data_IF_086813191270
#
_entry.id   IF_086813191270
#
_cell.length_a   1.000
_cell.length_b   1.000
_cell.length_c   1.000
_cell.angle_alpha   90.00
_cell.angle_beta   90.00
_cell.angle_gamma   90.00
#
_symmetry.space_group_name_H-M   'P 1'
#
loop_
_entity.id
_entity.type
_entity.pdbx_description
1 polymer ?
#
# COMPACT_ATOMS: atom_id res chain seq x y z
N UNK A 1 12.61 -26.22 -14.81
CA UNK A 1 12.96 -26.24 -13.46
C UNK A 1 13.27 -27.45 -12.71
N UNK A 2 14.55 -28.30 -12.44
CA UNK A 2 14.63 -29.38 -11.92
C UNK A 2 14.09 -29.66 -10.49
N UNK A 3 13.17 -30.03 -10.42
CA UNK A 3 12.59 -30.41 -8.89
C UNK A 3 13.13 -30.84 -8.14
N UNK A 4 13.54 -30.04 -7.03
CA UNK A 4 14.17 -29.89 -6.00
C UNK A 4 13.67 -31.10 -4.65
N UNK A 5 13.94 -32.05 -4.45
CA UNK A 5 13.37 -32.94 -3.48
C UNK A 5 13.72 -32.47 -2.05
N UNK A 6 12.92 -31.87 -1.35
CA UNK A 6 12.52 -31.56 0.29
C UNK A 6 13.21 -32.71 1.05
N UNK A 7 14.36 -32.14 1.46
CA UNK A 7 14.89 -32.99 2.51
C UNK A 7 13.94 -33.17 4.08
N UNK A 8 13.34 -33.81 4.27
CA UNK A 8 12.18 -33.81 5.47
C UNK A 8 10.77 -33.35 5.15
N UNK A 9 9.98 -33.47 6.15
CA UNK A 9 8.87 -33.35 6.59
C UNK A 9 8.32 -31.91 6.90
N UNK A 10 8.38 -30.33 6.22
CA UNK A 10 8.05 -29.52 6.45
C UNK A 10 6.42 -29.59 7.63
N UNK A 11 6.40 -28.62 8.66
CA UNK A 11 5.03 -28.60 9.54
C UNK A 11 5.01 -27.20 8.92
N UNK A 12 3.66 -26.77 9.04
CA UNK A 12 3.32 -25.43 8.50
C UNK A 12 2.44 -25.43 10.04
N UNK A 13 2.84 -24.27 10.82
CA UNK A 13 2.86 -23.54 12.31
C UNK A 13 1.73 -22.40 12.05
N UNK A 14 0.51 -22.67 12.16
CA UNK A 14 -0.87 -21.91 12.17
C UNK A 14 -0.26 -20.64 12.83
N UNK A 15 -0.81 -19.31 12.80
CA UNK A 15 -0.61 -18.43 13.79
C UNK A 15 -1.61 -18.35 15.24
N UNK A 16 -2.33 -19.20 15.20
CA UNK A 16 -3.10 -19.34 16.24
C UNK A 16 -2.28 -20.62 17.26
N UNK A 17 -1.89 -21.81 16.79
CA UNK A 17 -1.13 -22.21 17.00
C UNK A 17 0.18 -21.75 17.69
N UNK A 18 1.21 -20.97 17.00
CA UNK A 18 2.10 -20.83 17.20
C UNK A 18 2.26 -19.83 18.87
N UNK A 19 1.01 -19.54 18.92
CA UNK A 19 0.70 -18.78 20.11
C UNK A 19 0.67 -20.02 21.37
N UNK A 20 0.83 -21.46 21.19
CA UNK A 20 0.69 -22.12 22.66
C UNK A 20 2.00 -22.52 22.15
N UNK A 21 3.45 -22.32 21.65
CA UNK A 21 4.27 -22.96 21.84
C UNK A 21 5.10 -21.87 22.63
N UNK A 22 5.76 -22.41 23.29
CA UNK A 22 6.53 -21.55 24.26
C UNK A 22 7.64 -20.70 23.44
N UNK A 23 7.90 -19.55 24.38
CA UNK A 23 8.65 -18.41 23.79
C UNK A 23 9.90 -19.00 24.27
N UNK A 24 10.98 -18.13 23.00
CA UNK A 24 12.24 -18.30 23.16
C UNK A 24 12.65 -17.10 24.11
N UNK A 25 13.00 -16.96 25.69
CA UNK A 25 12.84 -15.96 26.24
C UNK A 25 14.43 -15.10 25.61
N UNK A 26 15.15 -15.51 25.06
CA UNK A 26 16.01 -14.74 24.53
C UNK A 26 15.73 -14.05 23.53
N UNK A 27 14.89 -14.53 22.41
CA UNK A 27 14.72 -14.06 21.37
C UNK A 27 13.08 -12.82 21.97
N UNK A 28 12.29 -13.60 23.29
CA UNK A 28 11.44 -12.11 23.15
C UNK A 28 12.04 -11.14 24.00
N UNK A 29 13.12 -11.44 24.79
CA UNK A 29 13.87 -9.88 25.09
C UNK A 29 14.32 -8.95 23.98
N UNK A 30 14.70 -9.76 22.96
CA UNK A 30 15.65 -9.22 22.32
C UNK A 30 14.45 -8.28 20.85
N UNK A 31 13.37 -9.21 20.76
CA UNK A 31 12.50 -8.15 19.96
C UNK A 31 11.47 -7.60 21.29
N UNK A 32 11.35 -7.57 21.83
CA UNK A 32 10.96 -6.39 23.10
C UNK A 32 11.66 -5.17 22.89
N UNK A 33 13.12 -5.18 23.18
CA UNK A 33 13.99 -4.25 23.64
C UNK A 33 13.93 -3.22 21.88
N UNK A 34 13.52 -4.20 20.73
CA UNK A 34 13.89 -3.67 19.71
C UNK A 34 12.74 -2.64 19.28
N UNK A 35 11.49 -3.42 19.82
CA UNK A 35 9.91 -2.63 19.56
C UNK A 35 9.98 -1.47 20.60
N UNK A 36 10.46 -1.90 21.73
CA UNK A 36 10.76 -0.13 22.28
C UNK A 36 11.34 1.07 22.02
N UNK A 37 12.20 0.82 21.49
CA UNK A 37 13.20 1.60 20.77
C UNK A 37 12.47 2.30 19.39
N UNK A 38 11.62 1.35 18.53
CA UNK A 38 10.97 1.57 17.07
C UNK A 38 10.04 2.40 17.36
N UNK A 39 9.32 1.91 18.60
CA UNK A 39 7.74 2.74 18.99
C UNK A 39 8.16 4.26 19.59
N UNK A 40 9.25 4.35 20.54
CA UNK A 40 10.33 5.62 20.74
C UNK A 40 10.39 6.25 19.88
N UNK A 41 11.02 6.08 18.64
CA UNK A 41 11.52 6.55 17.91
C UNK A 41 10.16 7.45 17.03
N UNK A 42 9.43 6.43 16.79
CA UNK A 42 8.14 6.36 15.73
C UNK A 42 6.87 7.22 16.70
N UNK A 43 6.90 7.66 18.09
CA UNK A 43 5.57 8.10 18.79
C UNK A 43 5.47 9.56 18.25
N UNK A 44 6.37 9.98 17.21
CA UNK A 44 7.02 11.47 17.12
C UNK A 44 5.43 11.93 16.66
N UNK A 45 4.57 12.72 16.85
CA UNK A 45 3.27 13.21 16.51
C UNK A 45 3.88 14.21 15.37
N UNK A 46 3.18 14.28 14.21
CA UNK A 46 3.02 14.60 12.60
C UNK A 46 1.69 15.62 13.05
N UNK A 47 0.45 15.34 13.39
CA UNK A 47 -0.37 15.95 13.24
C UNK A 47 -1.44 15.44 14.64
N UNK A 48 -1.88 16.00 14.95
CA UNK A 48 -2.32 16.64 16.43
C UNK A 48 -3.96 15.26 16.52
N UNK A 49 -4.81 15.57 15.56
CA UNK A 49 -5.82 14.75 15.04
C UNK A 49 -6.21 14.79 13.69
N UNK A 50 -6.74 13.79 12.68
CA UNK A 50 -6.92 13.38 11.68
C UNK A 50 -8.83 13.27 11.58
N UNK A 51 -9.58 14.78 11.51
CA UNK A 51 -11.01 15.20 11.55
C UNK A 51 -11.73 13.68 10.62
N UNK A 52 -10.94 12.85 9.93
CA UNK A 52 -11.86 11.69 9.02
C UNK A 52 -10.74 10.43 9.30
N UNK A 53 -11.22 9.44 8.98
CA UNK A 53 -10.97 8.42 8.53
C UNK A 53 -9.91 8.42 7.41
N UNK A 54 -8.73 8.37 7.51
CA UNK A 54 -8.13 7.96 5.78
C UNK A 54 -7.80 6.18 5.23
N UNK A 55 -8.76 6.55 4.49
CA UNK A 55 -8.76 4.46 4.12
C UNK A 55 -8.17 4.38 3.46
N UNK A 56 -7.10 3.34 4.07
CA UNK A 56 -6.17 2.67 3.07
C UNK A 56 -6.49 1.15 3.03
N UNK A 57 -7.63 0.37 3.13
CA UNK A 57 -8.04 -0.58 2.97
C UNK A 57 -7.60 -1.29 1.27
N UNK A 58 -7.55 -2.60 1.80
CA UNK A 58 -7.04 -3.01 0.70
C UNK A 58 -7.90 -3.24 -0.21
N UNK A 59 -9.09 -3.63 -0.02
CA UNK A 59 -10.29 -3.85 -1.35
C UNK A 59 -10.74 -2.22 -1.79
N UNK A 60 -10.44 -1.28 -1.10
CA UNK A 60 -10.75 -0.15 -1.77
C UNK A 60 -9.46 0.42 -2.39
N UNK A 61 -7.97 1.06 -1.33
CA UNK A 61 -7.33 1.35 -2.60
C UNK A 61 -6.59 0.60 -3.90
N UNK A 62 -7.03 -0.19 -3.59
CA UNK A 62 -7.15 -1.25 -5.00
C UNK A 62 -7.57 -1.30 -6.30
N UNK A 63 -8.93 -0.77 -5.94
CA UNK A 63 -10.00 -0.55 -6.57
C UNK A 63 -10.81 0.50 -7.21
N UNK A 64 -10.70 1.59 -6.11
CA UNK A 64 -10.96 2.70 -6.56
C UNK A 64 -10.01 3.72 -5.96
N UNK A 65 -10.18 5.31 -6.05
CA UNK A 65 -9.65 6.09 -5.65
C UNK A 65 -10.38 6.11 -3.86
N UNK A 66 -9.08 6.71 -3.04
CA UNK A 66 -9.86 7.10 -1.93
C UNK A 66 -8.81 8.27 -1.43
N UNK A 67 -9.12 8.53 -0.18
CA UNK A 67 -8.62 10.08 0.48
C UNK A 67 -7.43 9.62 0.66
N UNK A 68 -6.78 8.83 1.80
CA UNK A 68 -5.57 8.47 1.70
C UNK A 68 -4.81 8.22 0.54
N UNK A 69 -5.36 7.73 -0.76
CA UNK A 69 -4.47 7.42 -1.51
C UNK A 69 -4.42 9.10 -2.20
N UNK A 70 -5.36 10.03 -2.22
CA UNK A 70 -5.62 11.65 -2.44
C UNK A 70 -4.36 12.11 -1.41
N UNK A 71 -3.96 12.07 -0.30
CA UNK A 71 -3.31 12.62 0.90
C UNK A 71 -2.00 12.29 0.35
N UNK A 72 -1.38 10.75 -0.14
CA UNK A 72 -0.20 10.61 -0.58
C UNK A 72 -0.03 10.54 -1.39
N UNK A 73 -0.74 11.18 -2.47
CA UNK A 73 -0.44 11.42 -3.95
C UNK A 73 -0.47 13.42 -3.89
N UNK A 74 -1.03 13.69 -3.00
CA UNK A 74 -0.69 15.00 -2.75
C UNK A 74 0.80 15.45 -2.51
N UNK A 75 0.69 14.49 -1.33
CA UNK A 75 2.02 14.65 -0.38
C UNK A 75 3.32 14.68 -1.87
N UNK A 76 3.31 13.70 -2.86
CA UNK A 76 4.31 13.53 -3.52
C UNK A 76 4.08 14.79 -5.05
N UNK A 77 2.47 15.20 -4.89
CA UNK A 77 3.09 16.34 -6.05
C UNK A 77 3.72 17.37 -4.97
N UNK A 78 3.43 17.77 -4.13
CA UNK A 78 3.99 19.10 -3.25
C UNK A 78 5.59 19.03 -3.27
N UNK A 79 5.85 17.33 -2.93
CA UNK A 79 7.43 17.07 -3.16
C UNK A 79 8.41 17.45 -4.26
N UNK A 80 6.90 17.60 -5.06
CA UNK A 80 7.78 17.49 -6.82
C UNK A 80 7.98 18.72 -7.14
N UNK A 81 7.37 19.86 -6.58
CA UNK A 81 7.39 21.25 -6.70
C UNK A 81 8.96 22.08 -6.66
N UNK A 82 9.48 21.16 -5.85
CA UNK A 82 10.44 21.74 -5.45
C UNK A 82 11.60 21.05 -5.31
N UNK A 83 11.52 19.36 -5.18
CA UNK A 83 12.17 18.20 -4.96
C UNK A 83 13.13 18.25 -5.81
N UNK A 84 12.92 18.39 -7.77
CA UNK A 84 13.87 17.79 -7.95
C UNK A 84 14.06 19.36 -9.20
N UNK A 85 14.41 19.44 -10.21
CA UNK A 85 15.01 20.04 -11.15
C UNK A 85 13.64 20.81 -11.88
N UNK A 86 12.75 20.17 -11.97
CA UNK A 86 11.24 20.83 -12.79
C UNK A 86 10.42 20.31 -11.56
N UNK A 87 9.14 21.56 -11.77
CA UNK A 87 8.28 21.19 -10.74
C UNK A 87 6.97 19.77 -11.52
N UNK A 88 6.71 19.50 -10.49
CA UNK A 88 5.59 18.04 -11.38
C UNK A 88 4.36 18.92 -11.58
N UNK A 89 3.81 18.01 -12.51
CA UNK A 89 2.45 18.31 -13.06
C UNK A 89 1.68 17.33 -12.62
N UNK A 90 1.92 15.67 -12.44
CA UNK A 90 0.97 15.08 -12.28
C UNK A 90 1.62 13.97 -10.75
N UNK A 91 1.15 13.60 -9.95
CA UNK A 91 1.36 12.89 -8.90
C UNK A 91 0.81 12.01 -8.94
N UNK A 92 1.04 10.48 -8.60
CA UNK A 92 0.54 8.91 -9.20
C UNK A 92 1.23 8.09 -7.86
N UNK A 93 0.20 7.38 -6.87
CA UNK A 93 1.08 6.02 -6.01
C UNK A 93 0.05 4.92 -6.43
N UNK A 94 0.73 3.80 -6.89
CA UNK A 94 0.20 2.15 -7.00
C UNK A 94 -0.82 1.79 -5.73
N UNK A 95 -1.72 1.55 -5.75
CA UNK A 95 -2.72 1.04 -4.58
C UNK A 95 -1.90 0.03 -3.74
N UNK A 96 -1.42 -0.86 -4.26
CA UNK A 96 -0.93 -1.61 -3.31
C UNK A 96 0.69 -1.12 -2.85
N UNK A 97 0.98 -0.13 -2.70
CA UNK A 97 2.04 0.59 -1.51
C UNK A 97 1.18 1.45 -0.85
N UNK A 98 -0.18 1.79 -0.45
CA UNK A 98 -0.86 1.55 0.96
C UNK A 98 -1.65 0.77 1.73
N UNK A 99 -0.74 0.21 2.83
CA UNK A 99 -1.12 -0.74 3.52
C UNK A 99 -1.69 -0.80 4.54
N UNK A 100 -1.93 0.81 5.19
CA UNK A 100 -2.72 0.80 6.61
C UNK A 100 -3.43 2.32 6.31
N UNK A 101 -4.72 2.05 7.16
CA UNK A 101 -5.79 2.65 7.12
C UNK A 101 -5.80 3.97 9.04
N UNK A 102 -5.37 5.37 8.70
CA UNK A 102 -5.51 5.82 9.85
C UNK A 102 -6.27 6.41 9.83
N UNK A 103 -7.19 6.17 11.66
CA UNK A 103 -7.85 6.13 12.38
C UNK A 103 -8.37 7.70 12.65
N UNK A 104 -9.95 8.22 12.18
CA UNK A 104 -10.24 9.29 12.96
C UNK A 104 -9.92 9.68 14.12
N UNK A 105 -9.58 10.93 14.53
CA UNK A 105 -9.61 11.39 15.84
C UNK A 105 -8.62 10.81 16.61
N UNK A 106 -7.44 10.29 16.01
CA UNK A 106 -6.24 9.93 16.65
C UNK A 106 -5.10 10.68 16.33
N UNK A 107 -4.21 11.22 16.67
CA UNK A 107 -2.75 11.26 16.37
C UNK A 107 -1.77 10.68 15.05
N UNK A 108 -1.82 11.41 14.34
CA UNK A 108 -1.16 11.06 12.97
C UNK A 108 0.50 11.25 13.31
N UNK A 109 1.20 9.97 14.18
CA UNK A 109 2.55 9.71 14.08
C UNK A 109 3.25 9.30 13.08
N UNK A 110 4.97 9.73 13.23
CA UNK A 110 5.68 9.09 11.81
C UNK A 110 5.38 7.60 11.89
N UNK A 111 5.48 6.94 13.03
CA UNK A 111 4.64 5.33 13.12
C UNK A 111 3.61 5.65 12.07
N UNK A 112 2.62 6.19 11.70
CA UNK A 112 1.55 5.76 11.20
C UNK A 112 1.88 5.95 9.75
N UNK A 113 2.85 6.64 9.45
CA UNK A 113 2.85 7.34 8.04
C UNK A 113 4.05 5.94 7.40
N UNK A 114 4.80 5.42 8.36
CA UNK A 114 5.28 4.14 8.07
C UNK A 114 4.49 3.08 7.76
N UNK A 115 3.49 3.09 9.07
CA UNK A 115 2.83 1.81 8.45
C UNK A 115 1.96 1.82 7.14
N UNK A 116 1.69 2.72 6.59
CA UNK A 116 0.96 3.33 5.49
C UNK A 116 2.12 3.11 4.01
N UNK A 117 3.08 3.37 4.24
CA UNK A 117 4.40 3.35 3.28
C UNK A 117 5.58 2.24 3.72
N UNK A 118 5.63 1.10 3.99
CA UNK A 118 6.53 0.37 4.79
C UNK A 118 7.59 0.06 3.93
N UNK A 119 7.56 0.48 2.51
CA UNK A 119 8.29 -0.17 1.86
C UNK A 119 9.77 0.66 1.33
N UNK A 120 10.03 1.55 2.25
CA UNK A 120 11.17 2.37 1.99
C UNK A 120 11.46 2.88 0.47
N UNK A 121 10.33 3.19 -0.58
CA UNK A 121 10.51 3.15 -1.99
C UNK A 121 10.88 4.85 -2.08
N UNK A 122 11.68 4.99 -3.43
CA UNK A 122 11.92 6.71 -3.54
C UNK A 122 11.11 6.76 -4.96
N UNK A 123 11.03 8.58 -4.19
CA UNK A 123 10.40 9.48 -5.26
C UNK A 123 11.09 9.78 -6.20
N UNK A 124 10.26 9.58 -7.43
CA UNK A 124 11.26 9.77 -8.90
C UNK A 124 10.34 10.80 -9.51
N UNK A 125 10.95 11.25 -10.49
CA UNK A 125 10.30 11.94 -11.48
C UNK A 125 11.00 11.95 -12.54
N UNK A 126 9.74 11.41 -13.98
CA UNK A 126 9.92 11.08 -15.26
C UNK A 126 9.37 12.43 -15.97
N UNK A 127 9.89 12.27 -17.44
CA UNK A 127 9.02 13.43 -18.32
C UNK A 127 8.23 12.18 -19.62
N UNK A 128 7.21 12.99 -19.64
CA UNK A 128 6.36 11.82 -20.04
C UNK A 128 5.53 12.53 -21.18
N UNK A 129 4.48 12.12 -22.28
CA UNK A 129 3.85 12.43 -23.24
C UNK A 129 2.53 12.65 -22.53
N UNK A 130 0.88 13.28 -22.97
CA UNK A 130 -0.13 13.04 -22.64
C UNK A 130 -0.38 11.55 -23.07
N UNK A 131 -0.22 11.10 -24.43
CA UNK A 131 -0.71 9.48 -25.07
C UNK A 131 -0.62 8.67 -23.85
N UNK A 132 1.84 9.00 -23.36
CA UNK A 132 1.59 7.98 -22.02
C UNK A 132 0.67 7.88 -20.97
N UNK A 133 0.84 9.32 -20.23
CA UNK A 133 -0.47 9.75 -19.02
C UNK A 133 -1.85 8.63 -19.47
N UNK A 134 -2.25 9.07 -20.43
CA UNK A 134 -3.34 8.16 -20.68
C UNK A 134 -3.70 6.41 -20.99
N UNK A 135 -2.39 6.12 -21.09
CA UNK A 135 -2.02 4.79 -21.40
C UNK A 135 -1.59 4.11 -19.87
N UNK A 136 -0.94 4.78 -18.94
CA UNK A 136 -1.03 4.45 -18.27
C UNK A 136 -2.30 4.49 -17.45
N UNK A 137 -3.07 5.58 -17.37
CA UNK A 137 -4.32 5.54 -16.61
C UNK A 137 -5.24 4.08 -17.11
N UNK A 138 -5.51 3.80 -18.61
CA UNK A 138 -6.16 2.89 -18.68
C UNK A 138 -5.60 1.41 -18.57
N UNK A 139 -4.54 1.84 -18.78
CA UNK A 139 -3.53 0.34 -17.77
C UNK A 139 -3.71 -0.04 -16.42
N UNK A 140 -3.89 0.94 -15.50
CA UNK A 140 -4.14 1.31 -13.78
C UNK A 140 -5.62 0.36 -14.00
N UNK A 141 -6.73 1.02 -15.06
CA UNK A 141 -7.91 0.74 -14.46
C UNK A 141 -8.39 -0.64 -15.32
N UNK A 142 -7.55 -0.86 -16.36
CA UNK A 142 -7.78 -2.50 -16.75
C UNK A 142 -7.53 -3.02 -16.01
N UNK A 143 -6.24 -3.26 -15.10
CA UNK A 143 -5.62 -4.08 -14.04
C UNK A 143 -6.78 -4.54 -13.09
N UNK A 144 -7.87 -3.96 -12.85
CA UNK A 144 -8.50 -4.12 -11.93
C UNK A 144 -9.69 -4.92 -12.78
N UNK A 145 -9.80 -4.91 -14.02
CA UNK A 145 -11.15 -5.95 -14.28
C UNK A 145 -10.95 -7.24 -14.37
N UNK A 146 -11.43 -7.99 -13.88
CA UNK A 146 -11.91 -9.55 -13.65
C UNK A 146 -12.02 -10.14 -15.14
N UNK A 147 -11.20 -11.06 -15.35
CA UNK A 147 -11.30 -11.52 -16.96
C UNK A 147 -11.54 -12.92 -16.35
N UNK A 148 -12.26 -13.66 -17.62
CA UNK A 148 -12.08 -15.13 -18.04
C UNK A 148 -10.75 -15.56 -18.05
N UNK A 149 -10.35 -17.04 -18.82
CA UNK A 149 -9.39 -17.69 -19.38
C UNK A 149 -9.35 -17.43 -20.73
N UNK A 150 -10.29 -16.66 -21.60
CA UNK A 150 -10.77 -16.16 -22.68
C UNK A 150 -10.42 -15.10 -22.87
N UNK A 151 -9.64 -14.10 -21.86
CA UNK A 151 -9.62 -12.66 -21.80
C UNK A 151 -10.61 -11.97 -21.76
N UNK A 152 -11.96 -12.30 -21.67
CA UNK A 152 -13.05 -11.62 -22.07
C UNK A 152 -13.52 -11.19 -20.31
N UNK A 153 -13.94 -9.54 -19.98
CA UNK A 153 -14.75 -9.33 -18.73
C UNK A 153 -15.46 -10.31 -18.18
N UNK A 154 -15.43 -10.85 -17.09
CA UNK A 154 -16.42 -10.58 -15.78
C UNK A 154 -17.73 -10.18 -15.96
N UNK A 155 -18.81 -10.19 -16.17
CA UNK A 155 -20.11 -9.39 -15.49
C UNK A 155 -20.71 -9.61 -14.71
N UNK A 156 -21.36 -8.70 -13.60
CA UNK A 156 -22.23 -9.56 -12.33
C UNK A 156 -23.86 -9.51 -13.51
N UNK A 157 -24.77 -9.95 -12.17
CA UNK A 157 -26.00 -10.35 -12.78
C UNK A 157 -26.80 -9.18 -13.11
N UNK A 158 -26.16 -7.42 -13.22
CA UNK A 158 -26.75 -6.54 -13.59
C UNK A 158 -26.22 -6.15 -15.06
N UNK A 159 -24.79 -7.06 -15.65
CA UNK A 159 -24.32 -6.56 -16.53
C UNK A 159 -23.34 -5.98 -16.81
N UNK A 160 -22.30 -5.28 -15.35
CA UNK A 160 -21.53 -4.38 -14.84
C UNK A 160 -20.41 -5.56 -14.81
N UNK A 161 -18.97 -4.73 -14.94
CA UNK A 161 -17.30 -5.33 -14.83
C UNK A 161 -17.25 -6.35 -13.16
N UNK A 162 -17.00 -7.17 -13.07
CA UNK A 162 -16.50 -7.30 -12.01
C UNK A 162 -14.89 -7.02 -11.77
N UNK A 163 -15.07 -6.25 -10.55
CA UNK A 163 -13.67 -6.10 -10.05
C UNK A 163 -13.11 -7.05 -9.34
N UNK A 164 -11.69 -6.88 -9.33
CA UNK A 164 -10.65 -7.28 -8.47
C UNK A 164 -9.39 -6.43 -7.69
N UNK A 165 -9.47 -6.84 -6.76
CA UNK A 165 -8.00 -5.28 -6.38
C UNK A 165 -7.07 -5.65 -6.82
N UNK A 166 -6.30 -4.52 -7.58
CA UNK A 166 -5.08 -4.26 -8.20
C UNK A 166 -4.01 -3.68 -7.69
N UNK A 167 -2.58 -4.19 -7.17
CA UNK A 167 -1.63 -3.21 -6.72
C UNK A 167 -1.37 -2.35 -7.41
N UNK A 168 -1.64 -2.23 -9.24
CA UNK A 168 -1.07 -1.55 -9.86
C UNK A 168 -2.48 -0.40 -10.24
N UNK A 169 -2.97 -0.96 -9.58
CA UNK A 169 -3.95 0.65 -9.17
C UNK A 169 -3.57 1.67 -8.37
N UNK A 170 -3.79 2.99 -9.37
CA UNK A 170 -3.51 4.25 -9.11
C UNK A 170 -4.42 4.96 -8.44
N UNK A 171 -3.80 5.31 -7.53
CA UNK A 171 -4.21 7.03 -6.74
C UNK A 171 -3.63 7.96 -7.36
N UNK A 172 -3.87 9.16 -7.61
CA UNK A 172 -3.41 10.41 -8.54
C UNK A 172 -3.78 11.57 -7.28
N UNK A 173 -3.00 12.77 -7.39
CA UNK A 173 -3.44 13.61 -7.15
C UNK A 173 -4.54 14.47 -8.04
N UNK A 174 -5.19 15.37 -7.45
CA UNK A 174 -6.68 16.20 -7.96
C UNK A 174 -5.84 17.21 -7.93
#
# INVERSE_FOLDING_TARGET
YKSRQLLGNPTLIAAADAKKLPANPTVEKLVKDIKQKYDAENAVEIVSNSPVELNGDRENVRVRETNLGNVVADSLYQYGQTGFSHPTDIAVTNGGGLRETIAKGKPITKGNVIAVLPFGNTISQIQVTGQQVLDMFEKSLGSILQVDKDGKKVLDENGQPLLEPSGGFLQWFH
#
